data_IF_528223379679
#
_entry.id   IF_528223379679
#
_cell.length_a   1.000
_cell.length_b   1.000
_cell.length_c   1.000
_cell.angle_alpha   90.00
_cell.angle_beta   90.00
_cell.angle_gamma   90.00
#
_symmetry.space_group_name_H-M   'P 1'
#
loop_
_entity.id
_entity.type
_entity.pdbx_description
1 polymer ?
#
# COMPACT_ATOMS: atom_id res chain seq x y z
N UNK A 1 -16.92 1.39 7.83
CA UNK A 1 -16.16 1.95 6.76
C UNK A 1 -16.25 1.19 5.46
N UNK A 2 -16.60 1.57 4.16
CA UNK A 2 -16.19 0.12 3.27
C UNK A 2 -14.68 0.78 2.48
N UNK A 3 -13.78 -0.11 2.43
CA UNK A 3 -12.53 0.31 2.63
C UNK A 3 -12.08 0.52 0.53
N UNK A 4 -12.83 0.47 -0.20
CA UNK A 4 -12.67 0.36 -1.10
C UNK A 4 -11.75 -0.69 -1.47
N UNK A 5 -10.86 -0.67 -2.86
CA UNK A 5 -10.16 -1.25 -2.83
C UNK A 5 -8.67 -1.27 -2.45
N UNK A 6 -7.44 -2.43 -2.24
CA UNK A 6 -6.70 -2.65 -1.53
C UNK A 6 -5.24 -2.02 -2.66
N UNK A 7 -4.04 -1.24 -2.44
CA UNK A 7 -2.91 -1.21 -3.15
C UNK A 7 -1.74 -2.29 -2.55
N UNK A 8 -1.15 -2.99 -2.68
CA UNK A 8 -0.03 -3.22 -1.94
C UNK A 8 0.92 -3.26 -2.40
N UNK A 9 2.89 -2.50 -2.28
CA UNK A 9 3.93 -2.59 -2.67
C UNK A 9 4.65 -2.71 -1.53
N UNK A 10 5.59 -3.78 -2.13
CA UNK A 10 6.72 -4.31 -1.04
C UNK A 10 8.18 -3.94 -1.28
N UNK A 11 8.76 -3.66 -1.03
CA UNK A 11 10.17 -3.02 -1.00
C UNK A 11 10.90 -3.66 0.21
N UNK A 12 12.30 -3.69 0.48
CA UNK A 12 13.35 -3.38 1.01
C UNK A 12 13.50 -2.22 1.67
N UNK A 13 13.43 -1.98 2.93
CA UNK A 13 13.97 -0.72 4.08
C UNK A 13 12.69 0.40 4.04
N UNK A 14 13.15 0.89 5.00
CA UNK A 14 11.63 2.26 5.43
C UNK A 14 12.10 2.95 4.28
N UNK A 15 13.15 3.79 3.54
CA UNK A 15 12.96 5.23 2.89
C UNK A 15 12.80 4.39 1.68
N UNK A 16 12.92 3.26 0.88
CA UNK A 16 12.21 2.90 -0.21
C UNK A 16 10.43 3.02 -0.41
N UNK A 17 10.05 2.48 0.79
CA UNK A 17 8.26 2.58 1.42
C UNK A 17 8.06 3.57 1.22
N UNK A 18 8.72 4.81 2.19
CA UNK A 18 8.29 6.32 1.80
C UNK A 18 8.33 6.79 0.49
N UNK A 19 9.36 6.27 -0.41
CA UNK A 19 9.28 7.01 -2.03
C UNK A 19 8.31 6.56 -2.85
N UNK A 20 8.06 4.66 -2.31
CA UNK A 20 6.81 3.99 -2.92
C UNK A 20 5.35 4.64 -2.98
N UNK A 21 5.54 4.91 -1.28
CA UNK A 21 4.15 6.04 -0.99
C UNK A 21 4.23 6.95 -1.48
N UNK A 22 4.90 8.71 -1.41
CA UNK A 22 4.94 9.06 -1.96
C UNK A 22 4.65 9.44 -3.95
N UNK A 23 5.04 8.54 -4.04
CA UNK A 23 4.60 8.40 -5.96
C UNK A 23 3.52 8.30 -5.82
N UNK A 24 2.84 6.77 -5.13
CA UNK A 24 1.35 6.53 -5.44
C UNK A 24 0.18 7.15 -4.85
N UNK A 25 0.76 8.41 -3.74
CA UNK A 25 -0.14 9.57 -3.44
C UNK A 25 -0.20 10.33 -4.29
N UNK A 26 0.71 10.53 -5.20
CA UNK A 26 0.84 11.82 -6.33
C UNK A 26 0.17 11.26 -7.55
N UNK A 27 0.00 9.79 -7.54
CA UNK A 27 -0.47 9.63 -9.15
C UNK A 27 -1.83 9.55 -9.23
N UNK A 28 -2.78 9.03 -8.03
CA UNK A 28 -4.00 9.05 -8.13
C UNK A 28 -4.52 9.79 -6.58
N UNK A 29 -5.86 9.54 -7.08
CA UNK A 29 -6.71 9.79 -5.55
C UNK A 29 -7.14 8.54 -4.47
N UNK A 30 -6.29 8.17 -3.76
CA UNK A 30 -5.84 6.80 -2.84
C UNK A 30 -5.38 7.45 -1.64
N UNK A 31 -5.37 6.82 -0.40
CA UNK A 31 -5.03 6.91 0.77
C UNK A 31 -4.21 5.96 1.20
N UNK A 32 -3.02 6.67 1.91
CA UNK A 32 -2.23 5.46 2.91
C UNK A 32 -2.65 5.08 3.94
N UNK A 33 -3.20 3.69 4.45
CA UNK A 33 -3.64 2.89 5.17
C UNK A 33 -3.00 2.87 6.42
N UNK A 34 -1.62 1.98 5.59
CA UNK A 34 -0.61 1.55 6.81
C UNK A 34 0.68 0.73 6.18
N UNK A 35 1.68 0.38 6.97
CA UNK A 35 2.74 -0.72 6.18
C UNK A 35 2.89 -1.50 7.33
N UNK A 36 3.76 -2.65 6.93
CA UNK A 36 4.01 -3.75 7.33
C UNK A 36 5.52 -4.26 7.29
N UNK A 37 6.11 -3.70 8.50
CA UNK A 37 8.34 -3.84 8.28
C UNK A 37 8.35 -5.08 8.83
N UNK A 38 7.89 -5.66 9.76
CA UNK A 38 8.43 -7.28 10.69
C UNK A 38 9.16 -8.35 9.60
N UNK A 39 9.20 -8.24 8.29
CA UNK A 39 9.80 -9.23 7.48
C UNK A 39 11.12 -8.72 7.28
N UNK A 40 12.09 -8.75 8.11
CA UNK A 40 13.69 -8.98 7.96
C UNK A 40 14.20 -7.83 7.43
N UNK A 41 13.55 -6.86 7.29
CA UNK A 41 13.99 -5.53 6.55
C UNK A 41 13.17 -5.26 5.58
N UNK A 42 11.73 -5.65 5.12
CA UNK A 42 11.08 -5.60 3.84
C UNK A 42 10.00 -4.86 4.92
N UNK A 43 9.12 -3.86 4.06
CA UNK A 43 8.49 -3.33 3.98
C UNK A 43 7.30 -3.37 2.98
N UNK A 44 6.43 -3.75 3.75
CA UNK A 44 4.74 -3.85 2.71
C UNK A 44 3.77 -2.36 2.92
N UNK A 45 3.92 -1.66 1.94
CA UNK A 45 3.22 -0.62 1.75
C UNK A 45 1.50 -1.10 1.38
N UNK A 46 0.46 -0.54 2.08
CA UNK A 46 -0.89 -0.30 2.16
C UNK A 46 -1.22 0.51 1.47
N UNK A 47 -2.36 1.22 0.74
CA UNK A 47 -3.04 2.14 0.20
C UNK A 47 -4.63 1.68 -0.01
N UNK A 48 -5.64 2.12 0.06
CA UNK A 48 -7.02 2.15 -0.17
C UNK A 48 -7.66 3.29 -1.26
N UNK A 49 -8.34 2.93 -1.83
CA UNK A 49 -9.22 3.94 -2.66
C UNK A 49 -10.14 3.38 -3.19
N UNK A 50 -10.33 3.84 -4.50
CA UNK A 50 -11.29 3.27 -5.96
C UNK A 50 -10.64 2.54 -6.58
N UNK A 51 -10.69 1.09 -7.52
CA UNK A 51 -10.39 0.21 -7.67
C UNK A 51 -9.14 0.89 -8.88
N UNK A 52 -10.17 1.66 -9.41
CA UNK A 52 -9.40 2.37 -10.70
C UNK A 52 -8.08 3.63 -10.37
N UNK A 53 -8.63 3.77 -9.36
CA UNK A 53 -7.14 5.01 -8.85
C UNK A 53 -6.20 3.80 -8.15
N UNK A 54 -6.39 2.62 -7.40
CA UNK A 54 -5.62 1.85 -6.39
C UNK A 54 -4.66 1.69 -7.87
N UNK A 55 -5.50 0.51 -9.20
CA UNK A 55 -4.48 0.35 -9.79
C UNK A 55 -3.76 1.36 -10.81
N UNK A 56 -3.92 2.46 -10.80
CA UNK A 56 -3.05 3.62 -11.26
C UNK A 56 -2.01 3.84 -10.78
N UNK A 57 -2.16 3.70 -9.55
CA UNK A 57 -1.13 4.18 -8.33
C UNK A 57 0.06 3.01 -8.42
N UNK A 58 -0.80 1.97 -7.99
CA UNK A 58 0.58 0.41 -8.10
C UNK A 58 0.88 0.33 -9.08
N UNK A 59 -0.01 0.59 -10.69
CA UNK A 59 1.17 0.78 -11.78
C UNK A 59 1.66 1.52 -12.36
N UNK A 60 1.84 2.89 -11.52
CA UNK A 60 2.90 3.89 -11.76
C UNK A 60 4.55 3.47 -10.98
N UNK A 61 3.80 2.46 -10.33
CA UNK A 61 5.72 2.21 -9.29
C UNK A 61 5.86 1.01 -9.95
N UNK A 62 5.15 0.09 -10.56
CA UNK A 62 5.78 -1.23 -11.63
C UNK A 62 6.06 -0.25 -12.35
N UNK A 63 6.05 0.76 -13.35
CA UNK A 63 6.26 1.13 -14.71
C UNK A 63 7.23 1.93 -14.43
N UNK A 64 7.42 2.70 -13.37
CA UNK A 64 8.59 3.68 -13.35
C UNK A 64 8.92 3.63 -11.65
N UNK A 65 9.49 2.67 -11.28
CA UNK A 65 9.99 2.13 -9.92
C UNK A 65 11.39 3.41 -9.38
N UNK A 66 10.43 3.55 -8.32
CA UNK A 66 11.72 4.49 -7.66
C UNK A 66 12.64 4.39 -6.48
N UNK A 67 12.50 2.65 -6.98
CA UNK A 67 13.64 1.48 -6.32
C UNK A 67 12.89 0.52 -6.71
N UNK A 68 13.59 -0.61 -6.06
CA UNK A 68 13.82 -2.05 -6.50
C UNK A 68 12.47 -2.33 -5.99
N UNK A 69 11.75 -3.31 -6.41
CA UNK A 69 10.01 -3.70 -6.08
C UNK A 69 10.43 -5.19 -5.88
N UNK A 70 9.77 -5.57 -4.47
CA UNK A 70 9.68 -7.02 -4.43
C UNK A 70 8.73 -7.42 -4.83
N UNK A 71 7.52 -6.73 -4.24
CA UNK A 71 6.34 -7.32 -4.37
C UNK A 71 5.31 -6.31 -5.18
N UNK A 72 4.18 -6.64 -5.99
CA UNK A 72 2.72 -5.54 -6.11
C UNK A 72 1.53 -6.28 -6.18
N UNK A 73 0.77 -5.96 -5.80
CA UNK A 73 -1.16 -6.23 -6.13
C UNK A 73 -1.89 -5.69 -6.02
N UNK A 74 -3.14 -6.02 -6.39
CA UNK A 74 -4.22 -4.84 -6.39
C UNK A 74 -4.84 -6.03 -5.85
N UNK A 75 -6.14 -5.55 -4.77
CA UNK A 75 -7.15 -6.33 -4.15
C UNK A 75 -8.39 -5.71 -4.07
N UNK A 76 -9.05 -5.76 -5.62
CA UNK A 76 -10.60 -5.40 -6.23
C UNK A 76 -11.58 -4.86 -5.09
N UNK A 77 -12.00 -5.60 -3.90
CA UNK A 77 -12.85 -6.63 -3.27
C UNK A 77 -12.34 -6.82 -2.29
N UNK A 78 -11.39 -6.14 -0.88
CA UNK A 78 -11.13 -7.01 -0.28
C UNK A 78 -11.68 -7.67 1.18
N UNK A 79 -11.85 -8.75 1.57
CA UNK A 79 -12.93 -9.23 2.39
C UNK A 79 -12.54 -8.72 3.79
N UNK A 80 -13.71 -8.71 4.34
CA UNK A 80 -14.15 -7.93 5.98
C UNK A 80 -12.70 -8.94 6.80
N UNK A 81 -12.33 -9.89 6.64
CA UNK A 81 -11.31 -10.07 7.48
C UNK A 81 -10.11 -9.73 6.85
N UNK A 82 -9.67 -9.34 5.44
CA UNK A 82 -8.74 -8.94 5.01
C UNK A 82 -8.32 -7.31 5.32
N UNK A 83 -9.96 -6.65 5.57
CA UNK A 83 -9.77 -5.29 5.81
C UNK A 83 -9.15 -5.32 7.45
N UNK A 84 -9.89 -6.14 8.23
CA UNK A 84 -9.33 -5.99 10.07
C UNK A 84 -8.21 -5.88 10.17
N UNK A 85 -7.27 -6.87 9.51
CA UNK A 85 -6.28 -6.96 9.56
C UNK A 85 -5.69 -5.88 8.90
N UNK A 86 -5.56 -5.23 8.42
CA UNK A 86 -4.95 -3.74 7.84
C UNK A 86 -4.89 -2.77 8.93
N UNK A 87 -6.46 -2.33 9.30
CA UNK A 87 -6.74 -1.68 10.75
C UNK A 87 -6.21 -2.01 11.55
N UNK A 88 -6.04 -3.17 12.22
CA UNK A 88 -5.11 -3.82 13.00
C UNK A 88 -4.09 -3.47 12.92
N UNK A 89 -3.01 -3.75 12.18
CA UNK A 89 -1.93 -2.92 11.65
C UNK A 89 -1.43 -1.74 11.24
N UNK A 90 -2.80 -0.66 11.40
CA UNK A 90 -2.79 0.77 11.10
C UNK A 90 -2.66 1.27 12.66
N UNK A 91 -3.20 1.00 13.68
CA UNK A 91 -4.11 0.77 14.74
C UNK A 91 -2.32 0.77 15.93
N UNK A 92 -1.61 -0.10 15.14
CA UNK A 92 -0.41 -0.48 16.32
C UNK A 92 0.83 0.51 15.45
N UNK A 93 0.13 1.19 14.31
CA UNK A 93 1.09 2.19 13.84
C UNK A 93 1.34 3.46 14.28
N UNK A 94 -0.56 3.52 14.70
CA UNK A 94 -1.06 4.80 15.24
C UNK A 94 -1.05 5.56 13.86
N UNK A 95 -1.63 5.41 13.04
CA UNK A 95 -2.37 5.99 11.55
C UNK A 95 -3.93 6.26 11.53
N UNK A 96 -4.39 5.80 12.96
CA UNK A 96 -5.62 5.77 12.95
C UNK A 96 -6.25 6.01 14.62
#
# INVERSE_FOLDING_TARGET
MNYGAFGLVEVVGSSNAILVIDQMLKTSDVSFLTWQTKCGGHATVFLTGDVSAVTAAVDSVKGNPPCEIVASAVISNPSGETVRLAEEEAAKNHFI
#
